data_IF_287493636460
#
_entry.id   IF_287493636460
#
_cell.length_a   1.000
_cell.length_b   1.000
_cell.length_c   1.000
_cell.angle_alpha   90.00
_cell.angle_beta   90.00
_cell.angle_gamma   90.00
#
_symmetry.space_group_name_H-M   'P 1'
#
loop_
_entity.id
_entity.type
_entity.pdbx_description
1 polymer ?
#
# COMPACT_ATOMS: atom_id res chain seq x y z
N UNK A 1 11.91 -26.39 -7.59
CA UNK A 1 10.80 -26.36 -8.53
C UNK A 1 11.02 -24.72 -8.72
N UNK A 2 10.78 -24.87 -9.85
CA UNK A 2 10.42 -23.22 -10.06
C UNK A 2 9.06 -22.86 -9.85
N UNK A 3 8.94 -21.76 -9.59
CA UNK A 3 7.62 -21.29 -9.68
C UNK A 3 7.06 -20.50 -10.53
N UNK A 4 6.64 -21.15 -11.36
CA UNK A 4 6.10 -20.64 -12.92
C UNK A 4 5.81 -19.52 -12.46
N UNK A 5 6.36 -18.39 -13.16
CA UNK A 5 5.85 -16.71 -12.88
C UNK A 5 4.70 -16.58 -13.98
N UNK A 6 3.71 -16.72 -13.20
CA UNK A 6 2.52 -16.00 -13.83
C UNK A 6 2.48 -14.75 -15.11
N UNK A 7 2.40 -15.12 -16.15
CA UNK A 7 2.56 -14.45 -17.42
C UNK A 7 1.64 -12.58 -17.01
N UNK A 8 0.85 -12.88 -16.33
CA UNK A 8 -0.82 -11.65 -16.44
C UNK A 8 -0.13 -10.59 -15.42
N UNK A 9 1.44 -9.84 -15.67
CA UNK A 9 1.26 -8.60 -15.04
C UNK A 9 0.81 -7.73 -15.94
N UNK A 10 -0.74 -7.70 -16.78
CA UNK A 10 -0.67 -6.65 -17.04
C UNK A 10 -0.73 -5.49 -16.64
N UNK A 11 -0.10 -4.53 -17.31
CA UNK A 11 -0.13 -3.20 -17.30
C UNK A 11 -1.47 -2.85 -17.10
N UNK A 12 -2.31 -2.78 -17.61
CA UNK A 12 -3.63 -2.16 -17.81
C UNK A 12 -4.51 -2.69 -16.17
N UNK A 13 -4.15 -3.86 -16.29
CA UNK A 13 -4.80 -4.32 -14.71
C UNK A 13 -3.92 -3.53 -13.56
N UNK A 14 -2.82 -3.05 -13.62
CA UNK A 14 -2.25 -2.23 -12.83
C UNK A 14 -3.06 -0.98 -12.39
N UNK A 15 -3.51 -0.16 -13.51
CA UNK A 15 -4.10 1.22 -13.55
C UNK A 15 -5.63 0.71 -12.96
N UNK A 16 -6.31 -0.35 -13.52
CA UNK A 16 -7.76 -1.01 -12.91
C UNK A 16 -8.05 -1.08 -11.49
N UNK A 17 -6.85 -1.49 -10.98
CA UNK A 17 -6.86 -1.98 -9.35
C UNK A 17 -6.74 -0.21 -8.54
N UNK A 18 -5.59 0.02 -8.96
CA UNK A 18 -5.25 1.69 -8.75
C UNK A 18 -6.61 2.40 -8.95
N UNK A 19 -7.33 2.42 -9.62
CA UNK A 19 -8.61 2.55 -9.55
C UNK A 19 -9.47 2.54 -8.86
N UNK A 20 -9.89 0.88 -8.66
CA UNK A 20 -10.82 0.40 -7.56
C UNK A 20 -10.33 0.76 -6.10
N UNK A 21 -8.74 0.73 -5.66
CA UNK A 21 -8.20 1.23 -4.71
C UNK A 21 -9.06 2.80 -4.32
N UNK A 22 -8.77 3.88 -5.27
CA UNK A 22 -8.96 4.80 -5.05
C UNK A 22 -10.38 5.32 -4.91
N UNK A 23 -11.43 4.40 -5.46
CA UNK A 23 -12.91 4.49 -5.32
C UNK A 23 -13.14 3.77 -3.95
N UNK A 24 -12.63 2.51 -3.47
CA UNK A 24 -12.89 2.75 -1.88
C UNK A 24 -12.40 3.55 -0.50
N UNK A 25 -10.86 4.25 -1.67
CA UNK A 25 -10.27 5.35 0.25
C UNK A 25 -11.29 6.09 -0.50
N UNK A 26 -11.85 6.98 -1.07
CA UNK A 26 -12.21 8.23 -1.53
C UNK A 26 -14.24 8.47 -2.08
N UNK A 27 -14.31 6.86 -1.39
CA UNK A 27 -15.96 6.42 -1.73
C UNK A 27 -17.02 8.25 -1.21
N UNK A 28 -17.56 9.36 -2.37
CA UNK A 28 -18.49 10.58 -1.65
C UNK A 28 -17.46 11.50 -1.79
N UNK A 29 -16.14 11.66 -1.66
CA UNK A 29 -15.35 12.92 -1.87
C UNK A 29 -15.20 13.21 -3.39
N UNK A 30 -15.42 14.94 -3.40
CA UNK A 30 -15.59 15.50 -5.00
C UNK A 30 -14.14 15.78 -4.68
N UNK A 31 -13.16 15.73 -3.76
CA UNK A 31 -11.43 16.05 -4.16
C UNK A 31 -10.82 15.33 -3.72
N UNK A 32 -10.79 14.19 -4.37
CA UNK A 32 -9.65 12.80 -3.35
C UNK A 32 -8.55 13.03 -3.55
N UNK A 33 -7.57 13.67 -4.42
CA UNK A 33 -6.78 13.77 -4.58
C UNK A 33 -6.00 14.82 -2.57
N UNK A 34 -7.19 16.03 -2.35
CA UNK A 34 -7.52 16.56 -1.11
C UNK A 34 -7.34 16.22 0.44
N UNK A 35 -8.04 15.07 0.08
CA UNK A 35 -8.54 14.49 1.51
C UNK A 35 -7.62 14.02 2.43
N UNK A 36 -7.90 14.63 3.51
CA UNK A 36 -7.69 14.56 4.95
C UNK A 36 -8.67 13.37 5.35
N UNK A 37 -8.00 11.98 5.70
CA UNK A 37 -8.77 10.87 6.58
C UNK A 37 -8.29 11.76 8.13
N UNK A 38 -9.42 10.78 9.08
CA UNK A 38 -9.22 10.85 9.95
C UNK A 38 -8.10 10.16 10.70
N UNK A 39 -7.21 10.93 11.66
CA UNK A 39 -5.98 10.63 12.33
C UNK A 39 -6.27 9.01 13.19
N UNK A 40 -5.12 8.36 13.00
CA UNK A 40 -4.89 6.84 13.44
C UNK A 40 -4.08 7.35 14.53
N UNK A 41 -3.92 6.28 15.58
CA UNK A 41 -2.97 5.69 16.42
C UNK A 41 -2.56 4.52 15.43
N UNK A 42 -0.99 4.47 15.63
CA UNK A 42 -0.24 3.30 15.10
C UNK A 42 0.94 2.62 16.37
N UNK A 43 0.57 2.16 16.65
CA UNK A 43 1.49 1.21 17.78
C UNK A 43 2.95 0.98 16.98
N UNK A 44 3.48 1.43 17.78
CA UNK A 44 5.52 1.03 17.68
C UNK A 44 5.81 -0.16 18.17
N UNK A 45 5.80 -1.25 17.01
CA UNK A 45 5.83 -2.22 17.59
C UNK A 45 7.93 -2.70 17.50
N UNK A 46 8.55 -3.25 18.73
CA UNK A 46 9.73 -3.79 18.17
C UNK A 46 10.06 -4.05 19.79
N UNK A 47 11.31 -4.26 20.25
CA UNK A 47 12.04 -4.34 21.64
C UNK A 47 11.91 -2.49 22.26
N UNK A 48 12.30 -2.48 23.34
CA UNK A 48 12.12 -1.43 24.31
C UNK A 48 13.17 -0.44 23.79
N UNK A 49 14.38 -0.71 23.36
CA UNK A 49 15.13 0.16 22.52
C UNK A 49 15.08 0.41 21.22
N UNK A 50 14.46 -0.37 20.06
CA UNK A 50 13.58 -0.10 19.18
C UNK A 50 12.61 0.75 18.89
N UNK A 51 11.73 0.44 19.85
CA UNK A 51 10.75 1.35 20.55
C UNK A 51 11.00 3.14 20.60
N UNK A 52 12.22 2.58 21.59
CA UNK A 52 12.55 4.28 21.70
C UNK A 52 13.06 5.17 20.99
N UNK A 53 14.08 4.78 19.65
CA UNK A 53 14.67 5.01 18.88
C UNK A 53 13.47 5.36 17.66
N UNK A 54 12.16 4.48 17.36
CA UNK A 54 11.25 4.87 16.70
C UNK A 54 10.75 6.02 16.97
N UNK A 55 9.90 6.07 18.52
CA UNK A 55 9.48 7.25 19.20
C UNK A 55 11.00 8.80 18.72
N UNK A 56 11.79 8.84 19.10
CA UNK A 56 12.78 9.99 18.69
C UNK A 56 12.56 9.93 17.09
N UNK A 57 12.75 9.23 16.15
CA UNK A 57 13.06 9.45 15.17
C UNK A 57 11.53 10.08 14.33
N UNK A 58 10.56 9.52 14.91
CA UNK A 58 9.12 9.87 14.63
C UNK A 58 8.99 11.39 15.14
N UNK A 59 9.34 12.06 16.33
CA UNK A 59 9.60 13.08 17.00
C UNK A 59 10.31 14.25 16.05
N UNK A 60 11.14 13.94 15.65
CA UNK A 60 12.72 14.38 14.95
C UNK A 60 11.95 14.84 13.62
N UNK A 61 11.11 13.57 13.23
CA UNK A 61 10.40 14.33 11.77
C UNK A 61 9.11 15.19 12.17
N UNK A 62 9.05 15.31 13.26
CA UNK A 62 7.82 16.07 13.76
C UNK A 62 6.03 15.86 13.79
N UNK A 63 6.45 14.18 13.63
CA UNK A 63 5.09 13.80 14.53
C UNK A 63 4.67 13.71 15.49
N UNK A 64 3.31 13.41 15.77
CA UNK A 64 2.94 13.30 17.21
C UNK A 64 3.25 11.93 17.99
N UNK A 65 3.75 11.50 18.83
CA UNK A 65 3.92 10.19 19.77
C UNK A 65 3.31 10.45 20.85
N UNK A 66 2.55 9.25 21.59
CA UNK A 66 2.16 9.48 22.77
C UNK A 66 2.31 7.78 23.24
N UNK A 67 1.83 7.71 24.76
CA UNK A 67 1.34 6.24 25.06
C UNK A 67 -0.09 6.02 24.79
N UNK A 68 -0.25 4.81 24.50
CA UNK A 68 -1.63 4.19 24.45
C UNK A 68 -2.01 2.43 25.14
N UNK A 69 -2.33 2.08 26.02
CA UNK A 69 -2.13 1.18 26.80
C UNK A 69 -0.81 0.49 26.87
N UNK A 70 0.20 1.35 27.36
CA UNK A 70 1.49 1.47 28.22
C UNK A 70 2.71 0.94 26.51
N UNK A 71 1.76 1.45 25.33
CA UNK A 71 2.81 0.92 24.48
C UNK A 71 2.77 1.98 23.71
N UNK A 72 4.11 2.89 22.72
CA UNK A 72 4.28 4.03 22.42
C UNK A 72 3.11 3.57 20.98
N UNK A 73 2.72 4.58 20.93
CA UNK A 73 1.96 5.02 19.36
C UNK A 73 2.73 6.12 18.69
N UNK A 74 2.55 6.04 17.67
CA UNK A 74 2.57 7.50 16.56
C UNK A 74 1.02 7.96 15.88
N UNK A 75 0.72 8.99 16.00
CA UNK A 75 -0.82 9.47 15.06
C UNK A 75 0.17 10.41 14.01
N UNK A 76 -0.74 9.15 13.26
CA UNK A 76 -0.69 9.04 11.51
C UNK A 76 -2.06 9.87 10.87
N UNK A 77 -1.73 10.47 9.96
CA UNK A 77 -2.98 10.70 8.94
C UNK A 77 -2.79 10.06 7.30
N UNK A 78 -3.95 9.36 7.09
CA UNK A 78 -3.74 9.13 5.58
C UNK A 78 -4.62 9.76 4.70
N UNK A 79 -3.66 9.94 3.69
CA UNK A 79 -3.61 11.33 2.96
C UNK A 79 -3.85 11.30 1.21
N UNK A 80 -4.85 11.47 0.84
CA UNK A 80 -5.01 12.16 -0.52
C UNK A 80 -6.42 11.05 -1.30
N UNK A 81 -6.18 10.56 -2.58
CA UNK A 81 -6.83 9.76 -3.39
C UNK A 81 -6.98 8.03 -2.64
N UNK A 82 -5.76 7.73 -2.10
CA UNK A 82 -5.06 6.40 -2.07
C UNK A 82 -5.23 6.27 -0.56
N UNK A 83 -4.92 7.12 0.27
CA UNK A 83 -5.71 7.05 1.99
C UNK A 83 -4.14 6.83 2.17
N UNK A 84 -2.92 7.21 1.65
CA UNK A 84 -1.50 6.58 2.36
C UNK A 84 -0.99 7.69 3.48
N UNK A 85 -0.47 6.86 4.48
CA UNK A 85 -0.03 7.33 5.15
C UNK A 85 1.09 8.06 5.30
N UNK A 86 0.98 9.33 6.20
CA UNK A 86 1.79 10.87 6.09
C UNK A 86 3.33 10.46 6.87
N UNK A 87 3.26 9.20 7.64
CA UNK A 87 4.52 8.48 8.11
C UNK A 87 5.33 8.33 7.47
N UNK A 88 4.64 7.44 6.30
CA UNK A 88 5.33 6.52 5.31
C UNK A 88 5.59 7.47 3.82
N UNK A 89 4.56 8.61 3.61
CA UNK A 89 4.22 8.92 2.09
C UNK A 89 6.12 9.60 2.02
N UNK A 90 6.51 10.23 2.78
CA UNK A 90 8.11 10.33 1.89
C UNK A 90 8.94 9.19 1.84
N UNK A 91 8.99 8.02 2.01
CA UNK A 91 9.82 6.71 1.76
C UNK A 91 9.08 6.26 0.86
N UNK A 92 7.73 6.20 0.69
CA UNK A 92 7.49 5.71 -0.80
C UNK A 92 7.19 6.85 -1.97
N UNK A 93 7.64 8.02 -1.75
CA UNK A 93 7.84 8.92 -2.83
C UNK A 93 9.39 8.71 -3.11
N UNK A 94 10.04 8.63 -2.71
CA UNK A 94 11.29 8.22 -2.63
C UNK A 94 11.75 6.44 -3.77
N UNK A 95 10.74 5.79 -3.25
CA UNK A 95 10.77 4.32 -3.63
C UNK A 95 10.02 4.45 -4.85
N UNK A 96 9.63 5.27 -5.21
CA UNK A 96 8.74 6.14 -6.39
C UNK A 96 9.75 6.65 -7.34
N UNK A 97 10.84 6.72 -7.21
CA UNK A 97 12.04 7.74 -7.78
C UNK A 97 11.25 9.40 -8.00
N UNK A 98 10.56 9.90 -6.47
CA UNK A 98 10.72 11.43 -6.42
C UNK A 98 11.84 11.60 -5.40
N UNK A 99 13.02 11.95 -5.54
CA UNK A 99 13.99 12.11 -4.49
C UNK A 99 14.22 13.47 -3.87
N UNK A 100 13.25 14.19 -4.41
CA UNK A 100 13.64 15.74 -3.50
C UNK A 100 12.27 16.15 -2.82
N UNK A 101 11.25 14.87 -2.63
CA UNK A 101 10.30 15.10 -2.04
C UNK A 101 10.58 14.98 -0.80
N UNK A 102 9.29 16.34 -0.41
CA UNK A 102 8.90 16.41 0.87
C UNK A 102 7.14 16.79 1.36
N UNK A 103 6.44 16.08 1.98
CA UNK A 103 5.23 16.17 2.20
C UNK A 103 4.84 17.02 2.89
N UNK A 104 5.59 17.84 3.57
CA UNK A 104 4.98 19.02 3.64
C UNK A 104 4.93 20.14 3.61
N UNK A 105 5.55 20.31 1.95
CA UNK A 105 5.30 21.32 1.31
C UNK A 105 4.13 21.50 0.21
N UNK A 106 3.09 20.78 0.84
CA UNK A 106 2.15 20.47 0.19
C UNK A 106 2.06 19.94 -1.19
N UNK A 107 2.95 19.15 -1.78
CA UNK A 107 3.17 18.18 -3.16
C UNK A 107 2.81 17.36 -3.15
N UNK A 108 2.22 16.32 -1.52
CA UNK A 108 1.47 15.53 -1.83
C UNK A 108 -0.08 15.40 -2.60
N UNK A 109 -0.82 16.94 -2.75
CA UNK A 109 -2.13 17.20 -2.68
C UNK A 109 -1.66 16.90 -4.46
N UNK A 110 -0.49 17.02 -5.29
CA UNK A 110 -0.21 16.67 -7.11
C UNK A 110 -1.00 15.39 -7.12
N UNK A 111 -2.28 15.45 -8.07
CA UNK A 111 -2.65 14.40 -8.57
C UNK A 111 -1.11 12.74 -9.14
N UNK A 112 -0.58 13.75 -9.67
CA UNK A 112 0.61 13.26 -10.57
C UNK A 112 1.62 12.24 -9.55
N UNK A 113 2.02 13.01 -8.66
CA UNK A 113 2.60 12.36 -7.26
C UNK A 113 2.06 11.31 -6.62
N UNK A 114 0.87 11.55 -6.29
CA UNK A 114 0.09 10.81 -5.90
C UNK A 114 -0.11 9.44 -6.47
N UNK A 115 -0.27 9.51 -7.83
CA UNK A 115 -0.60 8.43 -9.23
C UNK A 115 0.75 7.79 -9.24
N UNK A 116 1.65 8.52 -9.00
CA UNK A 116 2.93 8.14 -9.55
C UNK A 116 3.66 6.94 -8.05
N UNK A 117 2.97 7.54 -6.96
CA UNK A 117 3.52 6.45 -5.59
C UNK A 117 2.83 5.94 -5.87
N UNK A 118 1.39 5.58 -5.62
CA UNK A 118 0.63 4.12 -5.87
C UNK A 118 0.70 3.78 -6.69
N UNK A 119 1.21 3.91 -7.71
CA UNK A 119 1.56 2.60 -8.95
C UNK A 119 2.73 2.11 -8.61
N UNK A 120 3.80 2.40 -8.23
CA UNK A 120 4.80 2.00 -7.35
C UNK A 120 4.57 0.82 -6.28
N UNK A 121 4.28 1.41 -5.79
CA UNK A 121 3.53 0.71 -4.50
C UNK A 121 3.22 -0.91 -4.87
N UNK A 122 1.55 -0.06 -5.96
CA UNK A 122 1.01 -1.54 -6.52
C UNK A 122 2.12 -2.43 -6.86
N UNK A 123 2.67 -1.93 -7.75
CA UNK A 123 3.76 -2.76 -8.52
C UNK A 123 4.77 -3.59 -7.83
N UNK A 124 5.22 -3.11 -6.68
CA UNK A 124 6.05 -3.68 -5.67
C UNK A 124 5.47 -4.76 -4.72
N UNK A 125 3.33 -4.36 -4.34
CA UNK A 125 3.27 -5.09 -3.92
C UNK A 125 2.81 -6.29 -4.36
N UNK A 126 2.31 -6.33 -5.63
CA UNK A 126 1.74 -7.90 -6.76
C UNK A 126 2.83 -8.62 -7.01
N UNK A 127 3.60 -7.51 -7.06
CA UNK A 127 5.57 -8.80 -7.54
C UNK A 127 5.75 -9.67 -6.45
N UNK A 128 5.18 -9.13 -5.11
CA UNK A 128 5.64 -9.60 -3.64
C UNK A 128 4.69 -10.43 -3.76
N UNK A 129 2.83 -10.59 -3.75
CA UNK A 129 2.13 -11.69 -3.68
C UNK A 129 1.42 -11.99 -4.22
N UNK A 130 1.25 -11.66 -5.83
CA UNK A 130 0.77 -12.01 -7.15
C UNK A 130 -0.44 -12.33 -6.94
N UNK A 131 -1.15 -11.46 -6.38
CA UNK A 131 -2.36 -11.49 -6.10
C UNK A 131 -3.37 -10.41 -5.87
N UNK A 132 -4.17 -9.71 -6.14
CA UNK A 132 -4.94 -8.18 -6.05
C UNK A 132 -5.67 -8.36 -4.80
N UNK A 133 -6.08 -9.22 -3.96
CA UNK A 133 -6.76 -9.38 -2.61
C UNK A 133 -5.47 -9.59 -2.12
N UNK A 134 -4.34 -9.93 -1.73
CA UNK A 134 -2.81 -9.33 -0.90
C UNK A 134 -2.67 -8.26 -0.53
N UNK A 135 -2.60 -7.68 -2.26
CA UNK A 135 -1.84 -6.04 -2.60
C UNK A 135 -3.38 -5.18 -1.94
N UNK A 136 -4.82 -5.47 -2.00
CA UNK A 136 -5.52 -4.75 -1.06
C UNK A 136 -5.70 -4.84 0.90
N UNK A 137 -5.18 -6.37 0.91
CA UNK A 137 -4.84 -6.49 2.36
C UNK A 137 -3.74 -6.05 2.47
N UNK A 138 -1.92 -6.01 1.98
CA UNK A 138 -1.39 -5.19 2.08
C UNK A 138 -1.73 -3.87 2.45
N UNK A 139 -2.05 -3.32 1.79
CA UNK A 139 -2.01 -1.68 1.60
C UNK A 139 -3.21 -1.02 3.01
N UNK A 140 -4.46 -1.62 3.34
CA UNK A 140 -5.54 -1.34 4.55
C UNK A 140 -4.58 -1.85 5.73
N UNK A 141 -4.56 -3.50 5.69
CA UNK A 141 -4.08 -3.73 6.32
C UNK A 141 -2.73 -4.53 7.04
N UNK A 142 -1.48 -3.83 6.47
CA UNK A 142 -0.60 -3.80 6.68
C UNK A 142 0.55 -4.95 5.66
N UNK A 143 1.56 -4.95 4.81
CA UNK A 143 2.13 -5.81 4.50
C UNK A 143 2.50 -6.89 5.16
N UNK A 144 2.53 -6.93 6.76
CA UNK A 144 3.18 -7.93 7.26
C UNK A 144 2.11 -9.16 7.11
N UNK A 145 0.81 -8.70 7.34
CA UNK A 145 -0.50 -9.54 7.37
C UNK A 145 -0.43 -9.98 5.68
N UNK A 146 -0.57 -9.25 4.96
CA UNK A 146 -0.58 -9.98 3.61
C UNK A 146 0.34 -10.96 3.33
N UNK A 147 1.77 -10.68 4.20
CA UNK A 147 2.60 -12.32 4.16
C UNK A 147 1.78 -12.77 4.58
N UNK A 148 1.37 -13.05 6.27
CA UNK A 148 0.96 -14.43 6.51
C UNK A 148 0.06 -14.81 6.37
N UNK A 149 -0.90 -14.49 5.44
CA UNK A 149 -1.97 -14.99 4.42
C UNK A 149 -1.20 -15.67 3.37
N UNK A 150 -0.25 -14.88 2.69
CA UNK A 150 0.32 -16.05 1.70
C UNK A 150 0.93 -17.35 2.05
N UNK A 151 1.71 -17.08 3.53
CA UNK A 151 2.21 -18.21 3.90
C UNK A 151 1.50 -19.25 4.27
N UNK A 152 -0.09 -18.93 4.74
CA UNK A 152 -0.99 -20.17 4.84
C UNK A 152 -1.12 -19.76 6.85
N UNK A 153 -0.25 -18.84 7.65
CA UNK A 153 -0.37 -18.57 9.11
C UNK A 153 -1.79 -17.71 9.05
N UNK A 154 -2.11 -16.91 8.75
CA UNK A 154 -3.49 -16.33 8.99
C UNK A 154 -4.64 -16.82 7.49
N UNK A 155 -5.57 -16.88 7.78
CA UNK A 155 -6.79 -16.39 6.71
C UNK A 155 -7.54 -15.37 6.44
N UNK A 156 -8.13 -14.99 5.07
CA UNK A 156 -8.66 -14.20 5.21
C UNK A 156 -10.00 -13.76 5.60
N UNK A 157 -10.47 -15.05 5.85
CA UNK A 157 -11.63 -15.10 7.13
C UNK A 157 -11.66 -14.61 8.36
N UNK A 158 -10.07 -15.13 8.99
CA UNK A 158 -9.94 -14.61 10.06
C UNK A 158 -9.41 -12.97 10.67
N UNK A 159 -9.46 -12.22 9.28
CA UNK A 159 -9.09 -10.79 9.73
C UNK A 159 -10.28 -10.33 10.39
N UNK A 160 -9.62 -9.15 10.56
CA UNK A 160 -10.78 -8.06 11.36
C UNK A 160 -11.94 -7.93 10.60
N UNK A 161 -13.13 -7.90 10.88
CA UNK A 161 -13.99 -7.62 10.16
C UNK A 161 -14.38 -6.22 9.32
N UNK A 162 -13.81 -5.04 9.42
CA UNK A 162 -13.57 -4.18 8.86
C UNK A 162 -12.15 -4.17 7.69
N UNK A 163 -11.18 -5.09 7.48
CA UNK A 163 -10.24 -5.34 6.68
C UNK A 163 -11.21 -5.98 5.68
N UNK A 164 -11.95 -7.30 5.75
CA UNK A 164 -12.89 -8.34 5.33
C UNK A 164 -13.93 -7.55 4.50
N UNK A 165 -14.46 -6.04 5.31
CA UNK A 165 -15.40 -5.52 4.74
C UNK A 165 -14.79 -4.37 3.52
N UNK A 166 -13.25 -3.92 3.45
CA UNK A 166 -12.81 -3.19 2.80
C UNK A 166 -11.90 -4.18 1.48
N UNK A 167 -11.69 -5.73 1.59
CA UNK A 167 -11.36 -6.19 0.92
C UNK A 167 -12.80 -6.50 -0.37
N UNK A 168 -14.14 -6.91 1.03
CA UNK A 168 -15.10 -6.92 -0.39
C UNK A 168 -15.69 -5.69 -1.24
N UNK A 169 -15.46 -4.63 -0.56
CA UNK A 169 -15.58 -3.48 -1.05
C UNK A 169 -14.68 -3.22 -2.50
N UNK A 170 -13.18 -3.22 -2.62
CA UNK A 170 -12.39 -3.30 -3.44
C UNK A 170 -12.55 -4.33 -4.39
N UNK A 171 -13.09 -5.89 -4.01
CA UNK A 171 -13.45 -6.85 -5.45
C UNK A 171 -14.50 -5.99 -6.02
N UNK A 172 -15.64 -6.10 -5.42
CA UNK A 172 -16.82 -5.38 -6.44
C UNK A 172 -16.71 -4.09 -7.14
N UNK A 173 -15.77 -3.02 -6.77
CA UNK A 173 -15.07 -2.01 -7.20
C UNK A 173 -14.00 -2.35 -8.78
N UNK A 174 -13.57 -3.34 -8.69
CA UNK A 174 -12.14 -4.24 -9.26
C UNK A 174 -13.45 -4.95 -10.42
N UNK A 175 -14.06 -5.65 -10.31
CA UNK A 175 -14.47 -6.54 -11.06
C UNK A 175 -15.60 -5.50 -12.24
N UNK A 176 -16.17 -4.77 -11.33
CA UNK A 176 -16.99 -3.34 -12.20
C UNK A 176 -15.83 -2.81 -13.52
N UNK A 177 -14.55 -1.99 -12.95
CA UNK A 177 -13.88 -1.70 -14.02
C UNK A 177 -13.16 -3.04 -14.87
N UNK A 178 -13.06 -3.93 -14.44
CA UNK A 178 -12.89 -5.23 -15.59
C UNK A 178 -13.83 -4.95 -16.61
N UNK A 179 -15.25 -5.22 -16.05
CA UNK A 179 -16.18 -5.14 -17.04
C UNK A 179 -16.46 -4.54 -18.01
N UNK A 180 -16.10 -2.62 -17.54
CA UNK A 180 -16.61 -1.86 -18.44
C UNK A 180 -15.47 -1.65 -19.22
N UNK A 181 -14.22 -2.55 -19.38
CA UNK A 181 -13.23 -1.99 -20.17
C UNK A 181 -13.80 -3.33 -21.60
N UNK A 182 -13.99 -2.28 -22.61
CA UNK A 182 -14.80 -3.74 -23.93
C UNK A 182 -12.96 -4.80 -24.67
N UNK A 183 -13.52 -5.77 -24.66
CA UNK A 183 -12.69 -6.51 -25.45
C UNK A 183 -12.26 -5.55 -26.62
N UNK A 184 -10.96 -4.67 -26.16
CA UNK A 184 -10.48 -4.56 -27.49
C UNK A 184 -8.68 -4.21 -26.91
N UNK A 185 -8.35 -5.67 -27.87
CA UNK A 185 -6.98 -5.62 -28.32
C UNK A 185 -6.45 -6.93 -27.58
N UNK A 186 -6.97 -8.48 -28.02
CA UNK A 186 -6.12 -9.68 -28.46
C UNK A 186 -5.33 -9.67 -29.31
N UNK A 187 -4.61 -8.59 -29.28
CA UNK A 187 -2.97 -8.30 -30.75
C UNK A 187 -2.22 -9.23 -30.35
N UNK A 188 -1.96 -10.24 -31.39
CA UNK A 188 -0.70 -11.03 -31.13
C UNK A 188 0.64 -10.32 -30.80
N UNK A 189 1.00 -10.87 -30.12
CA UNK A 189 2.32 -10.40 -29.32
C UNK A 189 3.48 -11.15 -29.62
N UNK A 190 3.73 -10.57 -31.05
CA UNK A 190 5.28 -11.12 -31.35
C UNK A 190 6.29 -11.32 -29.91
N UNK A 191 6.65 -12.85 -29.63
CA UNK A 191 8.13 -13.18 -28.87
C UNK A 191 9.21 -12.29 -29.58
N UNK A 192 9.74 -11.19 -28.36
CA UNK A 192 10.95 -10.81 -28.67
C UNK A 192 11.86 -11.14 -27.38
N UNK A 193 12.71 -12.14 -27.96
CA UNK A 193 13.58 -12.42 -26.79
C UNK A 193 14.63 -11.89 -26.96
N UNK A 194 14.32 -10.60 -25.31
CA UNK A 194 15.48 -9.91 -24.90
C UNK A 194 16.27 -10.55 -23.53
N UNK A 195 17.07 -11.38 -23.58
CA UNK A 195 17.88 -11.95 -22.02
C UNK A 195 18.95 -10.67 -22.09
N UNK A 196 18.38 -9.28 -21.07
CA UNK A 196 19.23 -8.82 -20.26
C UNK A 196 18.65 -8.25 -19.41
N UNK A 197 18.13 -8.73 -17.94
CA UNK A 197 17.81 -8.30 -16.81
C UNK A 197 18.54 -9.13 -15.20
N UNK A 198 19.63 -9.32 -15.23
CA UNK A 198 19.90 -10.04 -14.04
C UNK A 198 20.85 -8.61 -13.10
N UNK A 199 20.35 -7.89 -12.13
CA UNK A 199 20.53 -7.10 -11.54
C UNK A 199 19.52 -7.41 -9.99
N UNK A 200 20.05 -8.00 -9.48
CA UNK A 200 19.60 -8.22 -7.65
C UNK A 200 18.85 -6.90 -7.27
N UNK A 201 18.14 -6.84 -7.27
CA UNK A 201 17.14 -5.68 -6.19
C UNK A 201 17.93 -6.23 -5.08
N UNK A 202 18.76 -5.65 -3.52
CA UNK A 202 18.77 -5.89 -2.59
C UNK A 202 17.67 -5.58 -1.93
N UNK A 203 16.90 -7.14 -1.23
CA UNK A 203 16.08 -6.60 -0.71
C UNK A 203 16.00 -6.20 0.89
N UNK A 204 16.01 -4.90 1.61
CA UNK A 204 15.46 -4.80 2.53
C UNK A 204 15.77 -5.64 3.92
N UNK A 205 16.55 -6.07 4.56
CA UNK A 205 16.38 -7.40 5.95
C UNK A 205 15.53 -6.26 6.25
N UNK A 206 14.61 -6.61 7.33
CA UNK A 206 13.93 -5.76 8.31
C UNK A 206 13.50 -4.48 8.47
N UNK A 207 12.50 -4.34 7.56
CA UNK A 207 11.81 -3.07 7.64
C UNK A 207 10.38 -3.25 7.88
N UNK A 208 10.37 -4.16 8.71
CA UNK A 208 8.46 -4.09 8.94
C UNK A 208 7.40 -2.65 9.28
N UNK A 209 7.02 -2.38 8.06
CA UNK A 209 6.25 -1.25 8.09
C UNK A 209 4.92 -1.43 8.86
N UNK A 210 4.10 -1.35 9.43
CA UNK A 210 3.28 -1.85 10.51
C UNK A 210 2.59 -1.18 9.36
N UNK A 211 1.47 -1.90 8.29
CA UNK A 211 -0.01 -1.21 8.10
C UNK A 211 -0.84 -0.70 9.23
N UNK A 212 -1.98 0.18 8.75
CA UNK A 212 -2.98 1.05 10.05
C UNK A 212 -3.55 -0.12 10.68
N UNK A 213 -2.61 -0.33 12.38
CA UNK A 213 -3.56 -1.18 12.80
C UNK A 213 -4.91 -0.57 13.08
N UNK A 214 -6.05 -1.35 13.48
CA UNK A 214 -7.45 -0.91 13.41
C UNK A 214 -7.84 -1.07 14.94
N UNK A 215 -8.15 -0.38 15.78
CA UNK A 215 -8.35 -0.62 17.60
C UNK A 215 -8.97 -1.77 17.18
N UNK A 216 -8.47 -2.74 17.86
CA UNK A 216 -9.84 -3.84 18.47
C UNK A 216 -10.35 -3.07 19.73
N UNK A 217 -11.87 -3.21 19.43
CA UNK A 217 -12.63 -2.90 20.45
C UNK A 217 -12.69 -3.70 21.79
#
# INVERSE_FOLDING_TARGET
>A
MAEEMNPDINPSLIDTALKAIKLVETEGQKQPYQTLHTPVDIYIYGTESERAYKVKQFNELGFVTKQKNGRPVVVAQALGAYGLLDIDFNKFAKDAGLTNFDFRKDEWQDPAVQDKIAKNLAETYFKRYNSWDLVRVAWFGGPGRAMKIKTGEETIESMPQNIQNDLSKFKTKLDKEISIKPESTLGTTQVVDDDSYDRGIPVPEDGFIPGPLIPEE
#
